data_IF_772650886755
#
_entry.id   IF_772650886755
#
_cell.length_a   1.000
_cell.length_b   1.000
_cell.length_c   1.000
_cell.angle_alpha   90.00
_cell.angle_beta   90.00
_cell.angle_gamma   90.00
#
_symmetry.space_group_name_H-M   'P 1'
#
loop_
_entity.id
_entity.type
_entity.pdbx_description
1 polymer ?
#
# COMPACT_ATOMS: atom_id res chain seq x y z
N UNK A 1 7.04 -1.96 -18.39
CA UNK A 1 7.69 -0.88 -18.08
C UNK A 1 7.63 -0.68 -16.63
N UNK A 2 8.17 -2.26 -15.13
CA UNK A 2 8.15 -1.91 -14.01
C UNK A 2 9.59 -1.97 -13.38
N UNK A 3 10.18 -2.51 -14.33
CA UNK A 3 11.68 -2.61 -13.60
C UNK A 3 12.49 -1.29 -13.52
N UNK A 4 12.02 -0.37 -14.30
CA UNK A 4 12.96 1.18 -14.74
C UNK A 4 12.33 1.82 -13.76
N UNK A 5 10.86 1.60 -13.03
CA UNK A 5 10.44 2.50 -11.93
C UNK A 5 11.22 1.81 -10.65
N UNK A 6 11.33 0.45 -10.20
CA UNK A 6 12.11 -0.18 -9.67
C UNK A 6 13.22 0.30 -9.04
N UNK A 7 14.06 -0.07 -10.24
CA UNK A 7 15.45 0.75 -10.23
C UNK A 7 15.36 2.10 -9.87
N UNK A 8 14.70 3.31 -10.26
CA UNK A 8 14.94 4.80 -9.77
C UNK A 8 14.53 4.85 -8.51
N UNK A 9 13.33 3.95 -8.34
CA UNK A 9 12.77 3.79 -6.61
C UNK A 9 14.02 3.36 -5.92
N UNK A 10 14.30 1.95 -5.90
CA UNK A 10 15.62 1.87 -5.53
C UNK A 10 16.94 2.26 -5.36
N UNK A 11 17.19 3.35 -6.17
CA UNK A 11 18.47 4.20 -5.92
C UNK A 11 18.01 5.30 -5.00
N UNK A 12 17.22 6.06 -5.44
CA UNK A 12 16.21 6.99 -4.58
C UNK A 12 15.91 6.43 -3.08
N UNK A 13 15.86 5.38 -2.44
CA UNK A 13 15.78 4.77 -1.16
C UNK A 13 16.77 4.41 -0.99
N UNK A 14 18.14 4.10 -1.47
CA UNK A 14 19.38 3.60 -1.40
C UNK A 14 20.25 4.63 -1.14
N UNK A 15 19.87 6.09 -1.85
CA UNK A 15 20.90 7.12 -1.67
C UNK A 15 20.84 8.11 -0.81
N UNK A 16 18.98 8.25 -0.60
CA UNK A 16 18.03 9.41 0.72
C UNK A 16 18.63 8.50 2.09
N UNK A 17 18.28 7.14 1.90
CA UNK A 17 19.20 6.03 3.47
C UNK A 17 20.37 5.73 3.89
N UNK A 18 21.41 5.96 2.67
CA UNK A 18 22.68 5.58 3.63
C UNK A 18 23.29 7.19 3.47
N UNK A 19 23.75 7.95 2.63
CA UNK A 19 24.35 9.14 2.46
C UNK A 19 24.27 10.26 3.93
N UNK A 20 22.56 11.08 3.99
CA UNK A 20 22.69 12.09 4.78
C UNK A 20 23.03 11.27 6.21
N UNK A 21 22.46 10.42 6.60
CA UNK A 21 22.32 10.09 7.72
C UNK A 21 24.06 9.68 8.38
N UNK A 22 24.69 9.71 7.91
CA UNK A 22 26.77 9.97 8.05
C UNK A 22 26.95 11.22 8.05
N UNK A 23 26.64 11.78 7.65
CA UNK A 23 26.70 13.52 7.53
C UNK A 23 26.01 14.02 8.18
N UNK A 24 24.70 13.57 9.20
CA UNK A 24 23.90 14.00 9.71
C UNK A 24 24.68 13.74 11.35
N UNK A 25 24.87 12.62 11.87
CA UNK A 25 25.50 12.31 12.45
C UNK A 25 27.29 12.48 12.76
N UNK A 26 28.08 12.89 11.73
CA UNK A 26 29.27 13.49 11.99
C UNK A 26 28.81 15.11 12.14
N UNK A 27 27.89 16.04 11.71
CA UNK A 27 27.41 17.31 12.00
C UNK A 27 27.59 17.39 13.60
N UNK A 28 26.89 16.63 14.47
CA UNK A 28 26.27 16.45 15.92
C UNK A 28 27.93 16.35 16.95
N UNK A 29 27.59 17.18 17.82
CA UNK A 29 28.34 17.31 18.31
C UNK A 29 29.35 16.51 19.91
N UNK A 30 27.84 15.67 19.98
CA UNK A 30 28.26 14.59 21.30
C UNK A 30 27.26 13.32 20.82
N UNK A 31 27.52 12.36 21.25
CA UNK A 31 26.91 11.01 21.27
C UNK A 31 25.57 10.74 21.62
N UNK A 32 25.07 11.74 22.28
CA UNK A 32 23.41 11.80 22.58
C UNK A 32 22.58 12.43 21.37
N UNK A 33 23.52 14.10 21.09
CA UNK A 33 22.63 14.84 19.69
C UNK A 33 22.64 13.92 18.62
N UNK A 34 23.70 12.93 18.43
CA UNK A 34 23.85 11.99 17.10
C UNK A 34 22.40 11.29 17.21
N UNK A 35 22.62 10.39 18.33
CA UNK A 35 20.61 9.82 18.54
C UNK A 35 20.09 9.99 18.22
N UNK A 36 19.61 11.85 19.15
CA UNK A 36 18.49 12.57 18.76
C UNK A 36 18.13 13.00 17.33
N UNK A 37 19.72 12.80 16.39
CA UNK A 37 19.54 13.57 14.90
C UNK A 37 19.10 12.63 14.12
N UNK A 38 19.84 11.11 14.24
CA UNK A 38 19.36 9.50 13.81
C UNK A 38 17.93 9.68 14.20
N UNK A 39 17.00 9.67 15.38
CA UNK A 39 15.65 9.51 15.95
C UNK A 39 15.06 10.44 14.62
N UNK A 40 15.19 11.80 15.11
CA UNK A 40 14.43 12.31 13.99
C UNK A 40 14.14 12.01 12.73
N UNK A 41 15.32 11.98 12.06
CA UNK A 41 15.32 11.13 10.82
C UNK A 41 14.27 9.68 10.68
N UNK A 42 14.45 8.64 11.41
CA UNK A 42 13.99 8.15 11.57
C UNK A 42 12.20 8.44 11.73
N UNK A 43 11.66 9.00 12.50
CA UNK A 43 10.53 9.77 12.67
C UNK A 43 9.93 10.20 10.91
N UNK A 44 11.14 10.78 10.50
CA UNK A 44 10.18 11.47 9.26
C UNK A 44 9.90 10.24 8.78
N UNK A 45 11.24 9.42 8.35
CA UNK A 45 10.74 8.26 7.37
C UNK A 45 9.68 7.60 7.76
N UNK A 46 8.98 7.07 8.75
CA UNK A 46 8.00 6.52 9.06
C UNK A 46 6.80 7.65 8.68
N UNK A 47 6.37 8.67 9.20
CA UNK A 47 5.97 9.78 9.34
C UNK A 47 5.54 9.72 7.65
N UNK A 48 6.88 9.53 6.60
CA UNK A 48 6.23 9.11 5.18
C UNK A 48 6.18 7.85 4.71
N UNK A 49 6.19 6.95 5.00
CA UNK A 49 6.04 5.55 5.42
C UNK A 49 4.03 5.45 5.36
N UNK A 50 3.80 6.25 6.79
CA UNK A 50 1.99 6.52 6.91
C UNK A 50 1.25 7.21 5.81
N UNK A 51 2.12 8.70 5.42
CA UNK A 51 1.44 8.87 4.36
C UNK A 51 0.85 8.53 3.41
N UNK A 52 2.38 7.50 2.35
CA UNK A 52 2.41 6.88 1.73
C UNK A 52 1.10 5.21 1.42
N UNK A 53 1.02 5.02 2.90
CA UNK A 53 -0.20 3.86 3.05
C UNK A 53 -1.30 4.83 2.88
N UNK A 54 -1.76 5.52 4.17
CA UNK A 54 -2.75 6.53 3.54
C UNK A 54 -3.39 6.83 2.47
N UNK A 55 -2.41 7.20 1.63
CA UNK A 55 -2.75 7.41 0.12
C UNK A 55 -2.75 6.31 -0.85
N UNK A 56 -2.13 5.36 -0.79
CA UNK A 56 -2.35 3.64 -1.38
C UNK A 56 -3.96 3.44 -0.96
N UNK A 57 -3.93 3.42 0.45
CA UNK A 57 -5.40 2.68 0.83
C UNK A 57 -6.53 3.24 0.30
N UNK A 58 -6.27 4.94 0.76
CA UNK A 58 -7.47 5.17 -0.35
C UNK A 58 -7.54 4.99 -1.39
N UNK A 59 -6.35 5.15 -2.02
CA UNK A 59 -6.73 5.19 -3.97
C UNK A 59 -6.98 3.52 -4.35
N UNK A 60 -7.06 2.59 -3.69
CA UNK A 60 -7.23 1.04 -3.25
C UNK A 60 -8.62 1.77 -3.18
N UNK A 61 -9.25 1.87 -2.05
CA UNK A 61 -10.60 1.92 -2.10
C UNK A 61 -11.55 2.36 -2.47
N UNK A 62 -10.82 3.96 -3.08
CA UNK A 62 -11.57 4.32 -4.44
C UNK A 62 -11.84 3.88 -5.33
N UNK A 63 -10.76 3.20 -5.88
CA UNK A 63 -10.94 2.45 -7.15
C UNK A 63 -11.44 1.00 -7.28
N UNK A 64 -11.42 0.50 -6.30
CA UNK A 64 -12.30 -0.68 -5.52
C UNK A 64 -13.77 -0.95 -5.59
N UNK A 65 -14.28 0.35 -5.02
CA UNK A 65 -15.80 0.92 -4.86
C UNK A 65 -16.65 1.44 -6.34
N UNK A 66 -15.53 1.95 -7.21
CA UNK A 66 -15.88 2.70 -8.00
C UNK A 66 -16.07 1.53 -9.46
N UNK A 67 -15.00 0.21 -9.08
CA UNK A 67 -14.79 -0.93 -10.40
C UNK A 67 -15.86 -1.79 -9.79
N UNK A 68 -16.21 -2.01 -8.58
CA UNK A 68 -17.61 -2.83 -7.33
C UNK A 68 -18.82 -2.48 -8.09
N UNK A 69 -18.96 -1.03 -8.48
CA UNK A 69 -20.61 -0.55 -9.15
C UNK A 69 -20.69 -0.99 -10.07
N UNK A 70 -19.22 -1.69 -11.23
CA UNK A 70 -20.01 -1.93 -12.40
C UNK A 70 -20.63 -3.17 -12.12
N UNK A 71 -20.30 -4.06 -11.19
CA UNK A 71 -21.13 -5.65 -11.18
C UNK A 71 -22.16 -5.19 -10.29
N UNK A 72 -23.53 -5.58 -10.53
CA UNK A 72 -24.73 -5.94 -10.24
C UNK A 72 -24.93 -5.92 -8.47
N UNK A 73 -26.04 -6.92 -8.50
CA UNK A 73 -26.49 -6.71 -6.78
C UNK A 73 -25.56 -8.32 -6.35
N UNK A 74 -24.83 -7.86 -5.59
CA UNK A 74 -24.14 -9.18 -5.12
C UNK A 74 -24.93 -10.10 -4.04
N UNK A 75 -24.74 -11.54 -4.55
CA UNK A 75 -25.41 -12.36 -3.42
C UNK A 75 -24.89 -12.28 -1.68
N UNK A 76 -25.78 -12.45 -0.93
CA UNK A 76 -25.51 -12.23 0.39
C UNK A 76 -24.30 -12.76 1.09
N UNK A 77 -23.52 -14.13 0.64
CA UNK A 77 -22.35 -14.54 1.06
C UNK A 77 -20.71 -13.41 0.51
N UNK A 78 -21.46 -12.46 -0.36
CA UNK A 78 -20.45 -11.52 -0.75
C UNK A 78 -20.80 -9.99 -0.18
N UNK A 79 -21.77 -10.04 0.52
CA UNK A 79 -22.11 -8.28 0.87
C UNK A 79 -21.00 -7.72 1.22
N UNK A 80 -20.15 -8.44 2.49
CA UNK A 80 -18.98 -7.74 3.08
C UNK A 80 -17.77 -7.14 1.86
N UNK A 81 -18.09 -7.49 0.52
CA UNK A 81 -17.30 -7.00 -0.28
C UNK A 81 -17.65 -5.76 -1.22
N UNK A 82 -18.87 -5.37 -0.44
CA UNK A 82 -19.52 -4.40 -0.32
C UNK A 82 -18.59 -2.59 -0.10
N UNK A 83 -18.38 -3.34 1.10
CA UNK A 83 -16.52 -2.40 1.54
C UNK A 83 -15.70 -2.83 1.15
N UNK A 84 -14.86 -1.75 0.85
CA UNK A 84 -13.55 -1.67 0.21
C UNK A 84 -12.31 -2.09 1.43
N UNK A 85 -12.96 -1.79 2.79
CA UNK A 85 -11.89 -1.93 3.51
C UNK A 85 -12.06 -3.86 4.24
N UNK A 86 -13.12 -4.22 3.40
CA UNK A 86 -12.58 -5.95 3.78
C UNK A 86 -12.31 -6.81 2.94
N UNK A 87 -12.53 -5.80 1.49
CA UNK A 87 -12.42 -6.56 0.13
C UNK A 87 -10.86 -7.39 0.33
N UNK A 88 -9.45 -7.40 1.22
CA UNK A 88 -8.34 -7.26 1.24
C UNK A 88 -8.52 -8.58 2.28
N UNK A 89 -8.90 -8.47 3.41
CA UNK A 89 -9.70 -9.08 4.12
C UNK A 89 -10.35 -10.37 3.58
N UNK A 90 -10.62 -10.06 2.89
CA UNK A 90 -11.83 -11.92 2.18
C UNK A 90 -11.08 -12.63 0.54
N UNK A 91 -9.67 -11.84 0.29
CA UNK A 91 -9.12 -12.89 -0.45
C UNK A 91 -9.14 -14.24 -0.06
N UNK A 92 -8.58 -14.59 1.08
CA UNK A 92 -8.65 -15.70 1.55
C UNK A 92 -9.86 -16.88 1.13
N UNK A 93 -11.27 -16.04 1.42
CA UNK A 93 -12.39 -16.66 1.33
C UNK A 93 -12.95 -16.71 0.41
N UNK A 94 -12.76 -15.81 -0.26
CA UNK A 94 -12.68 -16.01 -2.11
C UNK A 94 -12.60 -17.88 -2.79
N UNK A 95 -11.37 -18.00 -1.94
CA UNK A 95 -11.48 -19.70 -2.62
C UNK A 95 -11.97 -20.93 -2.28
N UNK A 96 -13.34 -20.00 -1.38
CA UNK A 96 -13.89 -21.33 -0.67
C UNK A 96 -15.46 -21.08 -1.10
N UNK A 97 -15.89 -19.92 -1.79
CA UNK A 97 -16.98 -19.57 -1.98
C UNK A 97 -17.20 -19.81 -3.16
N UNK A 98 -18.48 -20.50 -3.30
CA UNK A 98 -18.93 -21.50 -4.95
C UNK A 98 -20.16 -20.34 -5.34
N UNK A 99 -19.75 -19.67 -6.09
CA UNK A 99 -20.06 -18.47 -7.06
C UNK A 99 -20.27 -18.93 -8.37
N UNK A 100 -20.96 -18.43 -9.32
CA UNK A 100 -21.28 -18.71 -10.70
C UNK A 100 -19.73 -18.29 -11.22
N UNK A 101 -19.00 -18.93 -12.68
CA UNK A 101 -18.26 -18.42 -12.99
C UNK A 101 -17.89 -16.96 -13.38
N UNK A 102 -19.41 -16.62 -14.27
CA UNK A 102 -19.25 -15.48 -14.57
C UNK A 102 -19.22 -14.21 -13.49
N UNK A 103 -19.87 -14.18 -12.87
CA UNK A 103 -19.50 -13.41 -11.36
C UNK A 103 -18.23 -13.28 -10.51
N UNK A 104 -17.54 -14.74 -10.52
CA UNK A 104 -16.11 -15.07 -10.64
C UNK A 104 -14.94 -14.31 -10.98
N UNK A 105 -15.19 -13.73 -12.00
CA UNK A 105 -14.40 -13.52 -13.48
C UNK A 105 -14.52 -11.93 -13.56
N UNK A 106 -15.91 -11.77 -13.00
CA UNK A 106 -16.41 -10.69 -12.80
C UNK A 106 -15.67 -9.69 -11.80
N UNK A 107 -15.24 -10.26 -10.25
CA UNK A 107 -14.82 -10.01 -9.20
C UNK A 107 -13.17 -10.05 -9.70
N UNK A 108 -12.59 -11.01 -10.21
CA UNK A 108 -11.53 -11.07 -10.22
C UNK A 108 -10.80 -9.64 -11.22
N UNK A 109 -11.65 -9.49 -12.49
CA UNK A 109 -11.31 -8.27 -13.05
C UNK A 109 -11.49 -7.21 -11.91
N UNK A 110 -12.05 -7.15 -11.13
CA UNK A 110 -11.93 -5.84 -10.07
C UNK A 110 -11.01 -5.93 -9.73
N UNK A 111 -10.47 -6.99 -8.55
CA UNK A 111 -9.15 -6.94 -8.10
C UNK A 111 -7.75 -6.73 -9.11
N UNK A 112 -8.03 -6.97 -10.19
CA UNK A 112 -6.82 -6.51 -11.50
C UNK A 112 -6.81 -5.48 -11.89
N UNK A 113 -7.92 -4.92 -11.69
CA UNK A 113 -8.15 -3.41 -12.23
C UNK A 113 -7.16 -2.49 -10.74
N UNK A 114 -7.35 -2.57 -9.47
CA UNK A 114 -7.34 -2.21 -8.99
C UNK A 114 -5.50 -2.51 -7.98
N UNK A 115 -5.02 -3.63 -8.53
CA UNK A 115 -3.59 -4.31 -7.75
C UNK A 115 -2.64 -4.16 -9.14
#
# INVERSE_FOLDING_TARGET
>A
MTAIFQVIAGVGIGTIFTVPPISMQASAPSAEDQGLAMGIMVSFRLFGALIGLAIGATTFSSVYENSMASIGPLPEALALLKNANEAVSFIPQLATVDIAPALCDALRDVYLRVI
#
